data_IF_508913484479
#
_entry.id   IF_508913484479
#
_cell.length_a   1.000
_cell.length_b   1.000
_cell.length_c   1.000
_cell.angle_alpha   90.00
_cell.angle_beta   90.00
_cell.angle_gamma   90.00
#
_symmetry.space_group_name_H-M   'P 1'
#
loop_
_entity.id
_entity.type
_entity.pdbx_description
1 polymer ?
#
# COMPACT_ATOMS: atom_id res chain seq x y z
N UNK A 1 7.80 -1.04 -16.83
CA UNK A 1 6.79 0.22 -16.53
C UNK A 1 6.64 1.32 -16.52
N UNK A 2 5.65 2.08 -17.49
CA UNK A 2 6.25 3.79 -17.04
C UNK A 2 5.31 4.79 -16.60
N UNK A 3 5.65 5.32 -16.14
CA UNK A 3 4.97 6.24 -15.16
C UNK A 3 4.74 7.81 -15.46
N UNK A 4 4.16 8.28 -16.12
CA UNK A 4 3.56 9.57 -16.47
C UNK A 4 2.42 10.10 -15.36
N UNK A 5 3.33 11.59 -15.02
CA UNK A 5 2.64 12.45 -14.35
C UNK A 5 3.12 14.14 -14.97
N UNK A 6 1.36 14.09 -14.04
CA UNK A 6 0.99 16.31 -14.50
C UNK A 6 1.55 16.91 -13.54
N UNK A 7 1.81 17.87 -13.36
CA UNK A 7 1.75 19.22 -12.10
C UNK A 7 1.36 20.46 -12.87
N UNK A 8 1.03 21.28 -11.94
CA UNK A 8 0.55 22.37 -11.99
C UNK A 8 1.32 22.99 -10.58
N UNK A 9 1.54 24.05 -11.20
CA UNK A 9 1.93 25.42 -10.02
C UNK A 9 2.68 26.73 -10.33
N UNK A 10 3.03 27.07 -8.82
CA UNK A 10 3.92 28.46 -8.60
C UNK A 10 5.41 28.13 -9.09
N UNK A 11 5.96 27.14 -8.89
CA UNK A 11 6.99 26.73 -8.83
C UNK A 11 7.26 27.53 -10.21
N UNK A 12 8.79 28.23 -10.21
CA UNK A 12 9.30 28.84 -11.36
C UNK A 12 9.58 27.69 -12.44
N UNK A 13 9.56 27.99 -13.57
CA UNK A 13 10.06 26.86 -14.45
C UNK A 13 11.74 26.66 -14.59
N UNK A 14 12.63 28.11 -13.76
CA UNK A 14 13.64 28.04 -13.86
C UNK A 14 14.23 26.95 -12.80
N UNK A 15 13.38 26.86 -11.19
CA UNK A 15 13.50 26.07 -10.75
C UNK A 15 13.29 24.73 -10.95
N UNK A 16 12.47 24.21 -11.94
CA UNK A 16 12.29 22.97 -12.17
C UNK A 16 13.46 22.35 -13.05
N UNK A 17 13.87 23.00 -13.91
CA UNK A 17 15.19 22.86 -14.54
C UNK A 17 16.47 22.80 -13.69
N UNK A 18 16.77 23.72 -12.94
CA UNK A 18 17.82 23.73 -12.33
C UNK A 18 17.29 22.13 -11.17
N UNK A 19 16.85 21.95 -10.23
CA UNK A 19 15.97 20.86 -10.21
C UNK A 19 16.52 19.68 -10.55
N UNK A 20 15.84 19.47 -11.83
CA UNK A 20 16.34 18.56 -12.91
C UNK A 20 17.43 17.99 -13.33
N UNK A 21 18.64 19.00 -13.57
CA UNK A 21 19.79 19.46 -13.76
C UNK A 21 20.77 18.78 -12.49
N UNK A 22 20.35 19.02 -11.45
CA UNK A 22 20.91 18.47 -10.15
C UNK A 22 20.66 16.98 -10.37
N UNK A 23 19.35 16.31 -10.45
CA UNK A 23 18.93 15.32 -9.95
C UNK A 23 19.57 14.16 -11.35
N UNK A 24 19.77 14.92 -12.56
CA UNK A 24 20.56 14.30 -13.58
C UNK A 24 22.35 13.77 -13.29
N UNK A 25 23.05 14.93 -12.17
CA UNK A 25 24.11 14.95 -12.04
C UNK A 25 24.20 13.83 -10.89
N UNK A 26 23.54 13.60 -9.84
CA UNK A 26 24.08 13.25 -8.43
C UNK A 26 23.11 11.68 -8.77
N UNK A 27 21.56 11.63 -10.30
CA UNK A 27 21.70 9.82 -10.18
C UNK A 27 22.77 9.25 -11.16
N UNK A 28 22.56 8.35 -10.80
CA UNK A 28 23.14 7.55 -12.34
C UNK A 28 22.37 6.73 -12.65
N UNK A 29 21.39 6.42 -12.18
CA UNK A 29 19.81 5.88 -13.16
C UNK A 29 19.13 7.15 -14.03
N UNK A 30 19.43 8.39 -13.77
CA UNK A 30 18.99 9.05 -15.09
C UNK A 30 19.87 9.22 -15.81
N UNK A 31 20.56 8.50 -15.96
CA UNK A 31 22.03 8.77 -17.26
C UNK A 31 21.96 7.33 -17.67
N UNK A 32 21.18 6.38 -17.31
CA UNK A 32 21.65 4.90 -17.93
C UNK A 32 20.61 5.19 -19.60
N UNK A 33 20.90 4.34 -20.12
CA UNK A 33 20.38 4.36 -21.97
C UNK A 33 20.36 2.65 -21.90
N UNK A 34 19.34 2.23 -23.13
CA UNK A 34 19.35 0.84 -23.14
C UNK A 34 19.73 1.09 -25.13
N UNK A 35 20.63 0.10 -24.80
CA UNK A 35 20.58 -0.07 -26.24
C UNK A 35 20.08 -1.18 -26.72
N UNK A 36 19.54 -1.55 -28.02
CA UNK A 36 19.34 -2.88 -28.86
C UNK A 36 20.15 -2.93 -29.79
N UNK A 37 21.52 -3.07 -29.62
CA UNK A 37 22.47 -3.93 -30.52
C UNK A 37 22.78 -5.67 -30.45
N UNK A 38 22.17 -6.45 -32.18
CA UNK A 38 22.08 -7.88 -31.56
C UNK A 38 20.53 -8.57 -30.80
N UNK A 39 20.35 -9.49 -30.27
CA UNK A 39 19.34 -10.57 -29.98
C UNK A 39 19.15 -9.90 -28.22
N UNK A 40 20.38 -9.48 -27.44
CA UNK A 40 19.58 -9.45 -26.46
C UNK A 40 20.02 -7.51 -26.05
N UNK A 41 18.97 -6.67 -25.60
CA UNK A 41 19.09 -5.20 -24.53
C UNK A 41 20.40 -5.31 -23.88
N UNK A 42 21.50 -4.18 -24.16
CA UNK A 42 22.67 -4.01 -23.49
C UNK A 42 21.84 -2.42 -22.73
N UNK A 43 22.42 -2.61 -21.16
CA UNK A 43 22.11 -1.43 -20.79
C UNK A 43 23.40 -0.84 -19.97
N UNK A 44 23.61 0.87 -20.64
CA UNK A 44 25.14 1.37 -20.24
C UNK A 44 24.42 2.80 -19.77
N UNK A 45 25.69 3.57 -19.01
CA UNK A 45 25.71 4.78 -18.18
C UNK A 45 26.26 5.85 -18.82
N UNK A 46 25.48 6.64 -19.42
CA UNK A 46 26.08 8.01 -20.30
C UNK A 46 26.84 8.65 -19.25
N UNK A 47 27.99 8.89 -19.51
CA UNK A 47 29.01 10.19 -18.53
C UNK A 47 28.22 11.80 -19.21
N UNK A 48 27.78 12.14 -20.46
CA UNK A 48 27.00 13.02 -20.38
C UNK A 48 25.65 13.18 -19.67
N UNK A 49 25.25 14.83 -19.40
CA UNK A 49 24.28 15.01 -18.61
C UNK A 49 23.09 15.32 -20.34
N UNK A 50 22.51 14.12 -20.69
CA UNK A 50 22.00 14.10 -21.55
C UNK A 50 20.28 14.64 -20.67
N UNK A 51 19.73 15.92 -21.19
CA UNK A 51 18.54 16.37 -20.80
C UNK A 51 17.75 15.90 -21.37
N UNK A 52 16.55 15.03 -21.35
CA UNK A 52 15.25 14.88 -21.72
C UNK A 52 14.38 15.92 -21.81
N UNK A 53 14.49 17.28 -21.82
CA UNK A 53 13.76 18.66 -21.18
C UNK A 53 13.46 18.96 -22.71
N UNK A 54 12.54 19.33 -22.50
CA UNK A 54 11.49 20.80 -22.78
C UNK A 54 10.70 21.86 -22.59
N UNK A 55 11.03 23.02 -23.12
CA UNK A 55 10.21 23.55 -22.68
C UNK A 55 9.34 25.10 -23.60
N UNK A 56 8.02 25.48 -23.41
CA UNK A 56 6.86 25.24 -24.09
C UNK A 56 6.76 27.05 -23.63
N UNK A 57 7.14 27.83 -23.93
CA UNK A 57 6.56 29.21 -23.61
C UNK A 57 5.21 29.73 -24.80
N UNK A 58 4.38 29.73 -23.23
CA UNK A 58 2.50 30.39 -23.66
C UNK A 58 2.27 31.73 -22.90
N UNK A 59 3.28 32.09 -22.52
CA UNK A 59 2.91 33.31 -22.02
C UNK A 59 1.71 34.76 -22.60
N UNK A 60 2.36 34.77 -23.90
CA UNK A 60 1.66 35.35 -24.71
C UNK A 60 0.25 34.78 -25.36
N UNK A 61 0.14 33.32 -24.98
CA UNK A 61 -1.23 33.38 -25.70
C UNK A 61 -2.64 33.40 -23.95
N UNK A 62 -3.38 33.32 -24.53
CA UNK A 62 -5.10 33.52 -23.64
C UNK A 62 -4.60 32.18 -22.74
N UNK A 63 -5.09 32.30 -21.82
CA UNK A 63 -5.33 31.05 -21.28
C UNK A 63 -6.04 30.01 -21.54
N UNK A 64 -7.07 30.12 -22.06
CA UNK A 64 -8.17 28.71 -22.82
C UNK A 64 -7.35 28.20 -23.50
N UNK A 65 -6.35 29.23 -24.72
CA UNK A 65 -5.59 28.57 -25.86
C UNK A 65 -4.95 27.68 -25.66
N UNK A 66 -4.08 28.17 -24.51
CA UNK A 66 -2.63 27.70 -23.63
C UNK A 66 -3.30 26.06 -23.22
N UNK A 67 -4.27 26.22 -22.41
CA UNK A 67 -4.90 24.79 -22.06
C UNK A 67 -5.20 24.17 -22.95
N UNK A 68 -5.69 24.35 -24.44
CA UNK A 68 -6.22 23.96 -25.64
C UNK A 68 -5.32 23.10 -26.13
N UNK A 69 -3.66 23.59 -26.23
CA UNK A 69 -2.25 22.88 -26.54
C UNK A 69 -1.79 22.10 -25.71
N UNK A 70 -2.00 22.04 -24.50
CA UNK A 70 -1.66 21.54 -23.18
C UNK A 70 -2.43 20.00 -23.50
N UNK A 71 -4.00 20.21 -23.33
CA UNK A 71 -4.50 19.54 -23.95
C UNK A 71 -4.80 18.17 -25.31
N UNK A 72 -4.24 18.89 -25.85
CA UNK A 72 -4.01 18.07 -27.54
C UNK A 72 -2.27 16.96 -27.24
N UNK A 73 -1.78 17.79 -26.11
CA UNK A 73 -0.54 17.02 -25.85
C UNK A 73 -1.02 15.80 -24.71
N UNK A 74 -2.11 15.96 -23.84
CA UNK A 74 -2.65 14.82 -23.08
C UNK A 74 -2.28 13.08 -23.41
N UNK A 75 -3.22 12.97 -24.34
CA UNK A 75 -2.93 12.06 -25.23
C UNK A 75 -1.75 11.21 -25.50
N UNK A 76 -0.38 12.23 -26.14
CA UNK A 76 0.78 11.43 -26.01
C UNK A 76 1.17 11.59 -24.74
N UNK A 77 1.12 12.05 -23.57
CA UNK A 77 1.66 11.70 -21.97
C UNK A 77 1.19 10.60 -21.57
N UNK A 78 -0.19 10.25 -22.61
CA UNK A 78 -1.16 9.22 -21.89
C UNK A 78 -0.35 7.57 -22.88
N UNK A 79 0.38 7.99 -23.90
CA UNK A 79 0.99 7.28 -24.60
C UNK A 79 1.88 5.91 -24.06
N UNK A 80 3.00 4.90 -24.44
CA UNK A 80 4.17 4.40 -24.46
C UNK A 80 5.14 5.20 -24.84
N UNK A 81 6.15 5.50 -24.68
CA UNK A 81 7.31 6.06 -25.01
C UNK A 81 7.64 5.08 -26.77
N UNK A 82 8.25 6.04 -27.58
CA UNK A 82 9.05 5.24 -28.55
C UNK A 82 10.14 4.95 -27.79
N UNK A 83 10.88 3.92 -28.33
CA UNK A 83 12.11 3.77 -28.00
C UNK A 83 13.32 4.23 -28.55
N UNK A 84 13.90 4.68 -27.49
CA UNK A 84 15.02 5.76 -28.17
C UNK A 84 16.75 5.55 -27.45
N UNK A 85 17.60 5.85 -28.12
CA UNK A 85 19.19 5.70 -27.58
C UNK A 85 19.37 7.05 -26.73
N UNK A 86 18.08 7.39 -25.61
CA UNK A 86 18.25 8.39 -24.47
C UNK A 86 18.09 8.03 -23.69
N UNK A 87 18.38 8.80 -22.45
CA UNK A 87 17.77 8.34 -21.05
C UNK A 87 16.57 7.68 -20.99
N UNK A 88 16.03 6.76 -20.34
CA UNK A 88 14.47 6.40 -20.27
C UNK A 88 13.79 7.57 -19.64
N UNK A 89 13.46 8.49 -19.65
CA UNK A 89 12.90 9.96 -19.12
C UNK A 89 12.63 10.31 -19.70
N UNK A 90 11.63 11.65 -19.62
CA UNK A 90 11.30 12.53 -20.56
C UNK A 90 10.11 13.50 -19.42
N UNK A 91 10.90 15.26 -19.56
CA UNK A 91 10.13 15.94 -18.78
C UNK A 91 10.03 17.31 -19.62
N UNK A 92 9.02 17.78 -19.53
CA UNK A 92 8.32 19.08 -20.25
C UNK A 92 7.87 19.93 -19.44
N UNK A 93 7.79 21.46 -19.22
CA UNK A 93 7.60 22.28 -19.34
C UNK A 93 6.90 23.40 -19.93
N UNK A 94 5.46 23.87 -19.50
CA UNK A 94 4.92 24.46 -19.95
C UNK A 94 4.67 25.83 -19.00
N UNK A 95 5.33 27.44 -19.61
CA UNK A 95 5.40 28.29 -19.02
C UNK A 95 4.12 29.10 -19.31
N UNK A 96 2.35 29.37 -18.56
CA UNK A 96 1.46 29.90 -18.36
C UNK A 96 1.20 31.05 -18.08
N UNK A 97 0.39 32.28 -18.51
CA UNK A 97 0.27 33.04 -18.37
C UNK A 97 -0.19 33.19 -16.96
N UNK A 98 0.25 34.38 -16.13
CA UNK A 98 0.65 34.86 -14.90
C UNK A 98 1.24 34.02 -13.87
N UNK A 99 2.30 33.35 -14.14
CA UNK A 99 3.77 32.67 -13.51
C UNK A 99 3.12 31.21 -13.27
N UNK A 100 2.37 30.56 -13.59
CA UNK A 100 2.05 29.52 -13.46
C UNK A 100 2.52 28.40 -14.53
N UNK A 101 3.40 27.53 -13.75
CA UNK A 101 3.91 26.43 -14.88
C UNK A 101 3.14 25.25 -14.84
N UNK A 102 3.63 24.45 -15.58
CA UNK A 102 2.79 23.01 -16.17
C UNK A 102 3.70 22.35 -16.53
N UNK A 103 4.05 20.86 -14.89
CA UNK A 103 5.58 19.90 -15.79
C UNK A 103 4.46 18.59 -16.06
N UNK A 104 4.90 17.95 -17.16
CA UNK A 104 5.07 16.50 -17.56
C UNK A 104 6.07 15.59 -17.52
N UNK A 105 5.81 14.65 -16.77
CA UNK A 105 7.31 13.78 -16.50
C UNK A 105 6.51 12.39 -16.73
N UNK A 106 7.56 11.75 -17.65
CA UNK A 106 7.66 10.18 -17.66
C UNK A 106 9.06 9.95 -17.21
N UNK A 107 8.91 8.80 -16.48
CA UNK A 107 9.98 7.62 -15.97
C UNK A 107 9.96 6.17 -16.39
N UNK A 108 10.71 5.44 -16.82
CA UNK A 108 10.64 4.14 -17.10
C UNK A 108 11.05 2.81 -15.86
N UNK A 109 10.55 2.56 -15.47
CA UNK A 109 10.72 1.64 -14.49
C UNK A 109 11.72 0.83 -14.96
N UNK A 110 12.50 0.78 -16.04
CA UNK A 110 13.89 -0.29 -16.15
C UNK A 110 14.72 0.39 -15.33
N UNK A 111 14.68 1.88 -15.25
CA UNK A 111 15.70 2.51 -14.44
C UNK A 111 15.93 3.09 -13.43
N UNK A 112 14.34 3.13 -12.73
CA UNK A 112 13.82 3.26 -11.21
C UNK A 112 12.71 3.12 -11.22
N UNK A 113 12.49 2.34 -9.75
CA UNK A 113 11.30 1.71 -9.07
C UNK A 113 10.45 3.06 -8.62
N UNK A 114 8.70 2.28 -8.77
CA UNK A 114 7.80 3.45 -8.02
C UNK A 114 8.19 4.70 -6.87
N UNK A 115 9.12 3.59 -5.94
CA UNK A 115 9.11 5.09 -4.88
C UNK A 115 10.16 5.95 -5.55
N UNK A 116 11.89 5.56 -5.97
CA UNK A 116 12.86 6.79 -6.37
C UNK A 116 11.96 7.53 -7.42
N UNK A 117 11.21 7.14 -8.12
CA UNK A 117 10.59 8.11 -9.44
C UNK A 117 9.32 8.73 -8.21
N UNK A 118 8.75 8.08 -7.37
CA UNK A 118 7.98 9.07 -6.60
C UNK A 118 9.22 10.26 -5.66
N UNK A 119 10.22 10.02 -5.05
CA UNK A 119 11.24 10.49 -4.64
C UNK A 119 11.99 11.54 -5.74
N UNK A 120 12.12 11.21 -7.01
CA UNK A 120 12.99 12.22 -8.04
C UNK A 120 11.74 13.58 -7.80
N UNK A 121 9.88 13.02 -7.81
CA UNK A 121 9.01 13.74 -8.47
C UNK A 121 8.91 14.95 -7.11
N UNK A 122 9.13 14.21 -5.72
CA UNK A 122 9.18 15.68 -4.57
C UNK A 122 9.91 16.34 -4.91
N UNK A 123 11.37 15.87 -5.19
CA UNK A 123 12.80 16.73 -5.63
C UNK A 123 12.28 17.64 -6.58
N UNK A 124 12.34 17.09 -7.73
CA UNK A 124 11.76 17.90 -9.25
C UNK A 124 10.70 19.34 -8.82
N UNK A 125 9.61 19.20 -7.87
CA UNK A 125 8.74 19.85 -7.61
C UNK A 125 8.83 20.97 -6.07
N UNK A 126 10.85 20.55 -6.15
CA UNK A 126 11.14 21.83 -5.02
C UNK A 126 10.39 21.18 -3.50
N UNK A 127 9.70 20.01 -3.50
CA UNK A 127 8.94 19.48 -2.04
C UNK A 127 9.26 18.85 -1.23
N UNK A 128 10.41 18.15 -1.49
CA UNK A 128 12.15 17.63 -0.87
C UNK A 128 13.31 17.99 -1.07
N UNK A 129 14.39 18.37 -0.14
CA UNK A 129 15.71 18.78 -1.29
C UNK A 129 16.70 17.73 -1.54
N UNK A 130 16.99 18.00 -2.41
CA UNK A 130 17.93 17.33 -3.45
C UNK A 130 19.44 16.64 -2.58
N UNK A 131 19.58 15.64 -1.93
CA UNK A 131 20.67 15.67 -1.09
C UNK A 131 21.46 14.88 -1.88
N UNK A 132 22.45 15.13 -2.44
CA UNK A 132 23.86 14.26 -2.78
C UNK A 132 24.10 13.06 -1.82
N UNK A 133 23.31 11.71 -1.42
CA UNK A 133 23.84 10.97 -0.54
C UNK A 133 25.38 10.40 -1.16
N UNK A 134 26.17 10.46 -0.49
CA UNK A 134 27.99 9.64 -1.01
C UNK A 134 27.50 8.32 -0.77
N UNK A 135 26.69 8.02 -1.20
CA UNK A 135 26.32 6.64 -1.06
C UNK A 135 26.72 6.00 -2.09
N UNK A 136 28.29 5.51 -2.15
CA UNK A 136 28.70 3.94 -2.67
C UNK A 136 28.05 2.91 -3.04
N UNK A 137 27.65 2.83 -4.31
CA UNK A 137 26.81 1.83 -4.57
C UNK A 137 27.20 0.71 -4.13
N UNK A 138 26.36 -0.08 -3.30
CA UNK A 138 26.31 -1.06 -2.89
C UNK A 138 26.64 -2.46 -3.56
N UNK A 139 27.66 -2.23 -4.23
CA UNK A 139 28.24 -3.60 -4.74
C UNK A 139 27.68 -4.92 -3.68
N UNK A 140 26.72 -4.83 -3.49
CA UNK A 140 25.91 -6.24 -2.79
C UNK A 140 26.24 -7.17 -3.61
N UNK A 141 27.21 -7.85 -3.70
CA UNK A 141 27.08 -9.57 -3.63
C UNK A 141 25.95 -9.95 -2.48
N UNK A 142 24.49 -10.28 -3.10
CA UNK A 142 23.63 -10.93 -2.51
C UNK A 142 24.13 -12.10 -2.61
N UNK A 143 25.04 -12.47 -1.51
CA UNK A 143 25.63 -14.38 -1.63
C UNK A 143 23.94 -14.65 -1.26
N UNK A 144 24.35 -15.93 -2.25
CA UNK A 144 22.94 -16.56 -2.37
C UNK A 144 22.64 -17.71 -1.61
N UNK A 145 23.08 -17.29 -0.47
CA UNK A 145 22.04 -18.03 0.93
C UNK A 145 20.91 -17.97 1.08
N UNK A 146 20.39 -19.13 0.80
CA UNK A 146 18.76 -19.07 0.73
C UNK A 146 18.00 -19.07 -0.38
N UNK A 147 18.97 -18.83 -1.54
CA UNK A 147 18.49 -19.17 -3.00
C UNK A 147 17.92 -20.36 -2.91
N UNK A 148 18.26 -21.62 -2.48
CA UNK A 148 17.91 -22.89 -2.95
C UNK A 148 16.58 -22.94 -2.40
N UNK A 149 16.21 -22.75 -0.72
CA UNK A 149 15.38 -22.73 -0.22
C UNK A 149 14.29 -21.96 -0.42
N UNK A 150 14.65 -20.41 -0.77
CA UNK A 150 13.60 -19.84 -1.81
C UNK A 150 13.05 -20.33 -2.66
N UNK A 151 13.64 -20.72 -3.70
CA UNK A 151 13.22 -21.71 -4.52
C UNK A 151 12.57 -22.65 -4.68
N UNK A 152 12.56 -23.50 -3.58
CA UNK A 152 11.85 -24.65 -3.46
C UNK A 152 10.23 -24.00 -2.94
N UNK A 153 10.62 -23.15 -1.71
CA UNK A 153 9.16 -22.26 -1.26
C UNK A 153 8.45 -21.79 -2.52
N UNK A 154 8.69 -21.44 -3.14
CA UNK A 154 8.00 -20.50 -4.82
C UNK A 154 7.47 -21.95 -5.34
N UNK A 155 8.75 -22.86 -5.58
CA UNK A 155 8.24 -23.71 -6.36
C UNK A 155 6.84 -24.33 -6.17
N UNK A 156 6.72 -24.88 -4.60
CA UNK A 156 5.84 -26.33 -3.60
C UNK A 156 4.58 -24.82 -3.91
N UNK A 157 4.70 -23.51 -3.48
CA UNK A 157 3.55 -22.65 -3.35
C UNK A 157 2.89 -22.29 -4.80
N UNK A 158 3.76 -21.81 -5.59
CA UNK A 158 3.09 -21.96 -7.23
C UNK A 158 2.43 -23.50 -7.70
N UNK A 159 2.67 -24.45 -7.04
CA UNK A 159 1.56 -25.72 -6.99
C UNK A 159 0.45 -25.69 -6.83
N UNK A 160 0.18 -24.88 -6.13
CA UNK A 160 -1.30 -24.63 -5.54
C UNK A 160 -2.43 -23.32 -6.17
N UNK A 161 -1.57 -22.93 -7.31
CA UNK A 161 -2.13 -21.84 -7.33
C UNK A 161 -2.95 -22.03 -9.17
N UNK A 162 -4.49 -21.70 -9.05
CA UNK A 162 -5.08 -22.37 -9.83
C UNK A 162 -5.08 -21.60 -11.54
N UNK A 163 -5.40 -22.14 -12.17
CA UNK A 163 -5.57 -21.98 -13.83
C UNK A 163 -5.55 -20.24 -13.82
N UNK A 164 -4.57 -19.99 -14.72
CA UNK A 164 -4.93 -18.18 -14.58
C UNK A 164 -6.73 -18.28 -15.74
N UNK A 165 -7.19 -19.39 -16.17
CA UNK A 165 -8.41 -19.31 -16.91
C UNK A 165 -9.96 -18.83 -16.18
N UNK A 166 -9.65 -18.86 -14.11
CA UNK A 166 -10.64 -18.85 -13.72
C UNK A 166 -11.38 -17.48 -13.67
N UNK A 167 -10.55 -16.42 -14.46
CA UNK A 167 -10.79 -14.75 -14.28
C UNK A 167 -11.81 -14.85 -15.89
N UNK A 168 -12.74 -14.20 -15.98
CA UNK A 168 -13.68 -13.99 -17.12
C UNK A 168 -13.43 -12.71 -17.95
N UNK A 169 -11.84 -13.24 -18.22
CA UNK A 169 -11.22 -12.37 -19.25
C UNK A 169 -12.31 -12.18 -20.51
N UNK A 170 -12.55 -11.00 -20.97
CA UNK A 170 -13.15 -10.77 -22.63
C UNK A 170 -12.14 -10.53 -23.73
N UNK A 171 -11.02 -10.78 -23.26
CA UNK A 171 -9.96 -11.02 -24.41
C UNK A 171 -8.68 -11.98 -24.01
N UNK A 172 -7.97 -12.27 -24.61
CA UNK A 172 -7.06 -13.62 -24.02
C UNK A 172 -5.70 -12.49 -24.17
N UNK A 173 -5.48 -13.23 -22.82
CA UNK A 173 -4.04 -12.21 -22.39
C UNK A 173 -2.83 -12.25 -22.82
N UNK A 174 -2.31 -13.70 -23.67
CA UNK A 174 -1.27 -13.66 -24.71
C UNK A 174 -1.38 -12.90 -26.12
N UNK A 175 -2.69 -11.88 -26.36
CA UNK A 175 -2.68 -11.28 -27.30
C UNK A 175 -2.04 -9.82 -26.71
N UNK A 176 -1.71 -9.47 -25.45
CA UNK A 176 -1.61 -7.99 -25.13
C UNK A 176 -0.19 -7.46 -25.60
N UNK A 177 0.06 -7.10 -26.68
CA UNK A 177 1.29 -6.86 -27.01
C UNK A 177 1.30 -4.93 -26.93
N UNK A 178 -0.26 -4.20 -27.69
CA UNK A 178 -0.10 -2.91 -27.49
C UNK A 178 -1.92 -2.91 -27.33
N UNK A 179 -2.00 -2.26 -25.81
CA UNK A 179 -2.84 -1.91 -24.91
C UNK A 179 -3.50 -0.52 -25.08
N UNK A 180 -4.25 -0.20 -24.86
CA UNK A 180 -5.09 1.23 -24.35
C UNK A 180 -4.78 0.75 -22.52
N UNK A 181 -4.85 1.71 -21.81
CA UNK A 181 -4.83 1.86 -20.81
C UNK A 181 -6.52 2.64 -19.55
N UNK A 182 -6.86 2.33 -19.61
CA UNK A 182 -8.02 3.02 -18.12
C UNK A 182 -7.52 3.36 -16.95
N UNK A 183 -8.11 3.82 -16.18
CA UNK A 183 -8.03 4.17 -14.75
C UNK A 183 -9.15 4.98 -14.21
N UNK A 184 -9.36 3.74 -12.93
CA UNK A 184 -10.35 4.22 -11.80
C UNK A 184 -9.72 4.62 -10.93
N UNK A 185 -10.22 5.54 -9.70
CA UNK A 185 -9.80 5.81 -8.60
C UNK A 185 -11.08 6.22 -7.57
N UNK A 186 -11.04 5.55 -6.66
CA UNK A 186 -11.59 5.76 -5.12
C UNK A 186 -10.90 6.44 -4.33
N UNK A 187 -11.52 7.63 -3.42
CA UNK A 187 -10.94 8.23 -2.23
C UNK A 187 -11.18 7.70 -0.73
N UNK A 188 -10.35 7.40 0.26
CA UNK A 188 -11.14 6.72 1.34
C UNK A 188 -10.76 7.33 2.38
N UNK A 189 -11.82 8.49 2.97
CA UNK A 189 -11.04 9.37 4.06
C UNK A 189 -10.53 8.29 4.97
N UNK A 190 -9.18 9.15 5.42
CA UNK A 190 -8.50 8.82 6.45
C UNK A 190 -8.99 8.39 7.96
N UNK A 191 -9.88 9.03 8.24
CA UNK A 191 -10.60 8.94 9.66
C UNK A 191 -11.33 7.15 9.43
N UNK A 192 -11.66 6.82 8.51
CA UNK A 192 -12.37 5.73 8.45
C UNK A 192 -10.77 4.30 8.19
N UNK A 193 -10.36 4.68 7.50
CA UNK A 193 -8.84 4.23 6.77
C UNK A 193 -8.15 3.66 8.55
N UNK A 194 -8.02 4.83 9.36
CA UNK A 194 -7.64 4.72 10.87
C UNK A 194 -8.59 4.03 11.71
N UNK A 195 -9.51 4.09 11.88
CA UNK A 195 -10.49 3.05 12.33
C UNK A 195 -10.63 1.52 11.88
N UNK A 196 -10.85 1.08 11.34
CA UNK A 196 -10.42 -0.33 10.98
C UNK A 196 -9.33 -0.75 11.19
N UNK A 197 -7.96 -0.27 10.52
CA UNK A 197 -6.93 -0.10 10.94
C UNK A 197 -6.21 -0.32 12.19
N UNK A 198 -6.61 0.56 12.98
CA UNK A 198 -6.92 0.56 14.73
C UNK A 198 -7.20 -0.87 15.28
N UNK A 199 -8.85 -1.14 14.50
CA UNK A 199 -9.36 -2.22 14.87
C UNK A 199 -8.27 -3.85 14.73
N UNK A 200 -8.02 -3.92 13.59
CA UNK A 200 -7.58 -4.75 13.15
C UNK A 200 -6.19 -5.28 13.83
N UNK A 201 -5.65 -4.26 13.75
CA UNK A 201 -4.39 -4.00 14.80
C UNK A 201 -4.36 -4.61 16.21
N UNK A 202 -5.81 -4.44 16.89
CA UNK A 202 -5.76 -4.88 18.19
C UNK A 202 -5.66 -6.86 17.93
N UNK A 203 -6.04 -6.98 16.23
CA UNK A 203 -6.18 -8.82 16.36
C UNK A 203 -4.50 -9.40 15.83
N UNK A 204 -3.47 -8.15 16.08
CA UNK A 204 -2.59 -8.14 15.54
C UNK A 204 -1.97 -8.33 13.78
N UNK A 205 -3.30 -7.66 12.99
CA UNK A 205 -3.02 -7.40 11.62
C UNK A 205 -2.60 -6.19 11.26
N UNK A 206 -1.61 -6.00 9.99
CA UNK A 206 -0.76 -5.01 9.89
C UNK A 206 -1.56 -3.93 8.84
N UNK A 207 -1.59 -2.72 8.89
CA UNK A 207 -2.37 -1.96 8.11
C UNK A 207 -2.11 -2.24 6.79
N UNK A 208 -1.09 -2.22 6.10
CA UNK A 208 -1.15 -3.17 5.04
C UNK A 208 -1.71 -4.69 4.18
N UNK A 209 -1.84 -4.74 4.89
CA UNK A 209 -2.72 -6.61 5.20
C UNK A 209 -4.06 -6.20 5.34
N UNK A 210 -4.24 -5.15 6.31
CA UNK A 210 -5.91 -5.13 6.08
C UNK A 210 -6.84 -4.10 4.69
N UNK A 211 -5.48 -3.42 4.46
CA UNK A 211 -6.16 -2.94 3.14
C UNK A 211 -5.90 -3.39 2.22
N UNK A 212 -4.63 -4.46 1.95
CA UNK A 212 -4.61 -5.39 0.46
C UNK A 212 -5.80 -6.55 0.80
N UNK A 213 -6.13 -6.85 2.34
CA UNK A 213 -6.92 -8.45 2.11
C UNK A 213 -8.92 -7.45 2.01
N UNK A 214 -8.76 -6.00 1.97
CA UNK A 214 -9.62 -5.80 1.41
C UNK A 214 -10.06 -5.41 -0.01
N UNK A 215 -9.07 -5.63 -0.72
CA UNK A 215 -8.71 -5.31 -1.88
C UNK A 215 -8.72 -6.24 -2.88
N UNK A 216 -8.03 -7.60 -2.11
CA UNK A 216 -8.11 -9.09 -2.74
C UNK A 216 -9.54 -9.41 -2.38
N UNK A 217 -10.18 -9.12 -1.18
CA UNK A 217 -11.54 -9.71 -1.26
C UNK A 217 -12.60 -9.14 -2.26
N UNK A 218 -12.81 -7.80 -2.67
CA UNK A 218 -13.42 -6.91 -3.51
C UNK A 218 -12.61 -7.73 -4.83
N UNK A 219 -11.81 -8.21 -5.50
CA UNK A 219 -11.44 -8.60 -6.41
C UNK A 219 -12.36 -9.97 -6.85
N UNK A 220 -12.07 -10.67 -5.27
CA UNK A 220 -12.73 -11.98 -5.47
C UNK A 220 -14.20 -12.14 -5.41
N UNK A 221 -15.13 -10.27 -5.19
CA UNK A 221 -16.61 -10.52 -5.19
C UNK A 221 -16.43 -10.08 -6.24
N UNK A 222 -16.05 -9.35 -7.10
CA UNK A 222 -15.71 -9.12 -8.70
C UNK A 222 -16.08 -9.93 -9.82
N UNK A 223 -14.66 -10.79 -9.58
CA UNK A 223 -14.29 -11.68 -10.91
C UNK A 223 -14.18 -12.93 -10.60
N UNK A 224 -13.86 -13.94 -9.34
CA UNK A 224 -13.88 -15.03 -9.31
C UNK A 224 -13.60 -15.65 -8.30
N UNK A 225 -13.60 -16.24 -7.13
CA UNK A 225 -13.53 -17.23 -6.48
C UNK A 225 -12.48 -16.93 -5.38
N UNK A 226 -11.60 -17.12 -6.32
CA UNK A 226 -9.92 -16.59 -5.89
C UNK A 226 -9.23 -16.41 -7.03
N UNK A 227 -8.18 -15.75 -6.28
CA UNK A 227 -7.41 -14.67 -7.11
C UNK A 227 -5.71 -14.53 -6.47
N UNK A 228 -5.30 -15.23 -7.48
CA UNK A 228 -3.44 -15.26 -7.19
C UNK A 228 -3.08 -13.56 -8.12
N UNK A 229 -2.13 -13.05 -7.12
CA UNK A 229 -1.72 -11.46 -7.93
C UNK A 229 -0.60 -11.08 -7.15
N UNK A 230 0.30 -10.82 -8.19
CA UNK A 230 1.67 -9.84 -7.77
C UNK A 230 1.96 -8.96 -6.66
N UNK A 231 2.65 -8.77 -5.91
CA UNK A 231 3.12 -7.91 -5.22
C UNK A 231 4.42 -7.24 -5.39
N UNK A 232 4.23 -5.80 -6.07
CA UNK A 232 5.55 -5.03 -5.65
C UNK A 232 6.30 -5.00 -4.67
N UNK A 233 7.69 -5.38 -4.60
CA UNK A 233 8.36 -4.99 -3.13
C UNK A 233 9.64 -4.55 -3.28
N UNK A 234 10.03 -3.93 -2.58
CA UNK A 234 11.60 -3.04 -2.42
C UNK A 234 12.76 -3.96 -1.13
N UNK A 235 13.72 -4.47 -1.74
CA UNK A 235 14.64 -5.44 -0.52
C UNK A 235 14.72 -4.57 0.59
N UNK A 236 15.52 -2.96 -0.15
CA UNK A 236 15.83 -2.18 0.83
C UNK A 236 15.20 -0.99 0.71
N UNK A 237 15.23 -0.12 1.47
CA UNK A 237 15.01 1.86 0.95
C UNK A 237 16.43 2.13 1.20
N UNK A 238 17.52 1.79 1.34
CA UNK A 238 18.59 2.44 1.51
C UNK A 238 19.63 2.29 -0.09
N UNK A 239 20.27 3.19 -0.10
CA UNK A 239 21.27 3.25 -1.69
C UNK A 239 20.49 4.06 -2.19
N UNK A 240 21.06 4.44 -3.75
CA UNK A 240 20.64 5.31 -4.33
C UNK A 240 19.72 4.74 -5.01
N UNK A 241 18.76 6.07 -5.83
CA UNK A 241 17.82 6.09 -6.18
C UNK A 241 17.87 5.06 -7.49
N UNK A 242 17.48 3.96 -7.94
CA UNK A 242 17.52 3.04 -8.92
C UNK A 242 16.24 2.25 -9.07
N UNK A 243 16.16 1.03 -10.14
CA UNK A 243 15.33 0.35 -10.25
C UNK A 243 16.04 -1.00 -8.87
N UNK A 244 15.41 -1.13 -7.74
CA UNK A 244 15.53 -2.44 -7.03
C UNK A 244 14.60 -3.70 -6.54
N UNK A 245 13.24 -2.76 -7.14
CA UNK A 245 11.96 -3.44 -7.28
C UNK A 245 12.24 -4.85 -7.33
N UNK A 246 11.72 -5.91 -6.81
CA UNK A 246 11.31 -7.55 -7.40
C UNK A 246 9.78 -7.33 -6.50
N UNK A 247 8.73 -8.77 -6.80
CA UNK A 247 7.83 -9.19 -6.59
C UNK A 247 7.47 -10.39 -5.78
N UNK A 248 6.92 -10.79 -5.00
CA UNK A 248 6.62 -11.28 -4.44
C UNK A 248 4.48 -12.00 -4.58
N UNK A 249 4.30 -13.33 -4.82
CA UNK A 249 3.04 -13.84 -5.67
C UNK A 249 2.52 -14.25 -3.86
N UNK A 250 1.02 -13.56 -3.96
CA UNK A 250 -0.05 -14.45 -2.90
C UNK A 250 -0.93 -14.38 -3.60
N UNK A 251 -2.10 -15.16 -3.05
CA UNK A 251 -3.47 -16.03 -3.44
C UNK A 251 -4.54 -15.69 -2.16
N UNK A 252 -5.52 -15.15 -2.80
CA UNK A 252 -6.92 -14.93 -1.35
C UNK A 252 -7.98 -15.36 -2.49
N UNK A 253 -8.51 -16.72 -1.40
CA UNK A 253 -9.96 -16.92 -1.99
C UNK A 253 -10.81 -16.33 -1.04
N UNK A 254 -11.76 -15.92 -1.61
CA UNK A 254 -13.55 -15.62 -1.40
C UNK A 254 -13.54 -16.29 0.26
N UNK A 255 -13.72 -15.03 0.56
CA UNK A 255 -14.50 -15.39 1.96
C UNK A 255 -16.17 -14.93 2.70
N UNK A 256 -16.67 -16.00 2.57
CA UNK A 256 -18.09 -15.88 2.72
C UNK A 256 -18.58 -14.49 3.79
N UNK A 257 -17.83 -14.29 4.71
CA UNK A 257 -18.09 -13.17 5.67
C UNK A 257 -16.89 -12.58 5.67
N UNK A 258 -16.65 -11.05 5.25
CA UNK A 258 -15.71 -11.00 5.43
C UNK A 258 -15.34 -10.36 7.04
N UNK A 259 -14.08 -10.33 7.76
CA UNK A 259 -13.56 -10.41 9.26
C UNK A 259 -11.68 -10.20 9.00
N UNK A 260 -11.85 -9.45 10.30
CA UNK A 260 -10.17 -9.09 10.34
C UNK A 260 -9.70 -10.49 10.68
N UNK A 261 -10.12 -11.70 10.90
CA UNK A 261 -9.43 -12.88 10.73
C UNK A 261 -9.13 -13.85 9.76
N UNK A 262 -10.15 -13.36 8.71
CA UNK A 262 -10.19 -13.69 7.12
C UNK A 262 -8.86 -12.99 6.89
N UNK A 263 -8.30 -12.51 7.13
CA UNK A 263 -6.98 -11.46 6.56
C UNK A 263 -5.62 -12.21 6.86
N UNK A 264 -5.98 -12.88 8.17
CA UNK A 264 -4.33 -13.55 8.63
C UNK A 264 -3.62 -14.44 7.93
N UNK A 265 -4.23 -15.42 7.46
CA UNK A 265 -3.88 -15.78 6.05
C UNK A 265 -2.80 -15.46 5.30
N UNK A 266 -3.36 -14.09 4.75
CA UNK A 266 -2.82 -13.51 3.71
C UNK A 266 -1.75 -12.43 4.89
N UNK A 267 -1.50 -11.80 5.79
CA UNK A 267 -0.29 -11.91 6.04
C UNK A 267 0.62 -12.54 6.37
N UNK A 268 0.55 -13.52 6.42
CA UNK A 268 1.45 -15.14 6.40
C UNK A 268 1.58 -15.30 5.42
N UNK A 269 1.47 -15.59 4.56
CA UNK A 269 1.43 -15.55 3.05
C UNK A 269 2.46 -14.80 2.27
N UNK A 270 2.29 -13.40 3.17
CA UNK A 270 3.09 -11.90 2.48
C UNK A 270 4.45 -11.72 3.37
N UNK A 271 4.09 -12.50 4.61
CA UNK A 271 5.70 -12.21 5.30
C UNK A 271 6.60 -13.63 5.10
N UNK A 272 5.52 -14.18 4.97
CA UNK A 272 6.44 -15.61 3.95
C UNK A 272 7.35 -15.17 2.76
N UNK A 273 6.39 -14.81 1.84
CA UNK A 273 6.85 -14.01 0.54
C UNK A 273 8.60 -13.42 1.10
N UNK A 274 7.90 -12.25 1.07
CA UNK A 274 9.03 -11.40 2.06
C UNK A 274 10.13 -12.28 2.70
N UNK A 275 10.41 -13.17 3.30
CA UNK A 275 11.57 -13.97 3.29
C UNK A 275 12.12 -14.97 2.53
N UNK A 276 11.52 -14.76 1.61
CA UNK A 276 12.11 -16.13 0.40
C UNK A 276 12.71 -14.76 -0.81
N UNK A 277 12.74 -13.73 -0.97
CA UNK A 277 12.64 -12.81 -1.80
C UNK A 277 14.04 -12.82 -2.78
N UNK A 278 15.01 -13.74 -2.01
CA UNK A 278 16.32 -14.32 -2.96
C UNK A 278 16.34 -15.07 -4.05
N UNK A 279 14.89 -15.47 -4.24
CA UNK A 279 14.34 -15.89 -5.39
C UNK A 279 13.49 -15.18 -6.36
N UNK A 280 14.00 -13.91 -7.31
CA UNK A 280 13.88 -12.94 -7.95
C UNK A 280 12.24 -13.39 -8.16
N UNK A 281 11.64 -12.49 -8.14
CA UNK A 281 10.12 -12.24 -9.36
C UNK A 281 10.22 -12.37 -10.79
N UNK A 282 11.83 -12.27 -11.70
CA UNK A 282 12.13 -12.47 -12.51
C UNK A 282 12.35 -14.03 -12.63
N UNK A 283 12.58 -14.75 -11.64
CA UNK A 283 12.93 -15.93 -11.48
C UNK A 283 11.89 -16.79 -11.23
N UNK A 284 10.86 -16.11 -10.28
CA UNK A 284 9.28 -16.51 -10.25
C UNK A 284 8.40 -16.01 -11.45
N UNK A 285 8.52 -15.33 -13.02
CA UNK A 285 7.78 -15.03 -13.47
C UNK A 285 8.20 -16.58 -14.37
N UNK A 286 9.61 -16.27 -14.99
CA UNK A 286 10.24 -17.36 -15.96
C UNK A 286 8.96 -18.98 -15.39
N UNK A 287 9.42 -18.87 -14.38
CA UNK A 287 8.70 -20.62 -14.10
C UNK A 287 7.14 -20.19 -14.34
N UNK A 288 6.22 -19.58 -13.64
CA UNK A 288 4.79 -19.19 -13.98
C UNK A 288 4.52 -19.59 -15.47
N UNK A 289 5.41 -18.50 -16.56
CA UNK A 289 5.29 -18.62 -18.04
C UNK A 289 5.71 -19.93 -18.36
N UNK A 290 6.57 -20.42 -18.32
CA UNK A 290 6.56 -21.83 -18.81
C UNK A 290 5.75 -22.94 -18.19
N UNK A 291 5.12 -22.75 -16.92
CA UNK A 291 4.19 -23.79 -16.48
C UNK A 291 3.11 -23.95 -17.28
N UNK A 292 2.32 -22.62 -17.21
CA UNK A 292 0.81 -21.91 -17.91
C UNK A 292 0.83 -21.81 -19.04
N UNK A 293 2.16 -21.80 -20.21
CA UNK A 293 2.59 -21.83 -21.68
C UNK A 293 1.97 -20.02 -21.55
N UNK A 294 2.13 -18.92 -20.56
CA UNK A 294 1.63 -17.81 -21.14
C UNK A 294 3.12 -16.48 -21.11
N UNK A 295 2.57 -15.75 -21.24
CA UNK A 295 3.48 -14.64 -21.60
C UNK A 295 3.21 -13.34 -20.21
N UNK A 296 2.32 -13.83 -19.37
CA UNK A 296 1.69 -12.96 -18.44
C UNK A 296 1.73 -13.57 -17.42
N UNK A 297 2.91 -13.43 -16.31
CA UNK A 297 2.98 -15.03 -15.42
C UNK A 297 1.63 -14.42 -14.20
N UNK A 298 1.41 -12.72 -13.87
CA UNK A 298 0.38 -12.42 -13.10
C UNK A 298 -0.34 -11.12 -13.62
N UNK A 299 -1.86 -11.49 -13.80
CA UNK A 299 -2.53 -10.45 -14.91
C UNK A 299 -2.82 -9.82 -13.66
N UNK A 300 -2.85 -10.34 -12.41
CA UNK A 300 -3.25 -9.26 -11.51
C UNK A 300 -2.42 -9.07 -10.35
N UNK A 301 -1.96 -7.78 -9.96
CA UNK A 301 -1.09 -6.90 -9.40
C UNK A 301 -2.04 -5.98 -8.48
N UNK A 302 -1.27 -5.91 -7.29
CA UNK A 302 -1.74 -5.12 -5.77
C UNK A 302 -0.31 -4.07 -5.45
N UNK A 303 -0.30 -3.13 -6.04
CA UNK A 303 1.14 -2.56 -5.37
C UNK A 303 0.42 -1.40 -4.20
N UNK A 304 1.40 -1.71 -3.23
CA UNK A 304 1.26 -0.86 -1.61
C UNK A 304 1.84 0.30 -2.05
N UNK A 305 2.01 1.66 -2.22
CA UNK A 305 2.33 2.99 -2.17
C UNK A 305 2.58 3.74 -1.02
N UNK A 306 1.84 2.75 0.12
CA UNK A 306 1.68 3.84 1.65
C UNK A 306 2.70 4.50 2.21
N UNK A 307 4.08 3.77 1.80
CA UNK A 307 4.97 4.74 2.53
C UNK A 307 6.02 5.49 1.06
N UNK A 308 5.80 5.92 -0.19
CA UNK A 308 5.82 6.53 -0.95
C UNK A 308 5.80 7.98 -0.68
N UNK A 309 6.77 8.74 -0.94
CA UNK A 309 7.09 9.95 -0.72
C UNK A 309 5.72 10.93 -1.92
N UNK A 310 5.11 11.83 -0.92
CA UNK A 310 3.99 12.62 -2.24
C UNK A 310 4.44 14.15 -1.48
N UNK A 311 4.07 14.80 -2.65
CA UNK A 311 3.68 16.02 -2.38
C UNK A 311 3.13 16.53 -1.45
N UNK A 312 3.32 17.55 -0.73
CA UNK A 312 2.75 18.11 0.64
C UNK A 312 1.40 18.85 0.23
N UNK A 313 0.74 18.98 1.00
CA UNK A 313 -0.41 19.75 1.08
C UNK A 313 -0.17 21.42 0.87
N UNK A 314 1.22 21.65 1.04
CA UNK A 314 1.76 23.23 1.05
C UNK A 314 2.62 23.56 -0.41
N UNK A 315 3.08 22.45 -1.18
CA UNK A 315 3.37 21.92 -2.12
C UNK A 315 3.05 23.37 -3.38
N UNK A 316 4.18 24.04 -3.43
CA UNK A 316 3.87 25.16 -4.71
C UNK A 316 3.46 24.25 -5.66
N UNK A 317 3.61 22.84 -6.19
CA UNK A 317 3.03 22.02 -6.84
C UNK A 317 1.88 21.19 -6.75
N UNK A 318 0.73 20.80 -7.06
CA UNK A 318 -0.09 19.90 -7.60
C UNK A 318 -0.22 18.68 -8.49
N UNK A 319 -0.70 18.01 -8.18
CA UNK A 319 -0.53 16.54 -9.42
C UNK A 319 -2.29 16.85 -9.91
N UNK A 320 -1.86 16.79 -11.33
CA UNK A 320 -3.19 17.25 -12.63
C UNK A 320 -3.40 15.94 -12.95
N UNK A 321 -2.38 15.39 -13.27
CA UNK A 321 -2.44 13.97 -14.07
C UNK A 321 -1.53 12.82 -13.91
N UNK A 322 -2.14 11.92 -14.04
CA UNK A 322 -0.83 10.19 -13.73
C UNK A 322 -1.63 9.40 -14.89
N UNK A 323 -1.08 8.88 -15.62
CA UNK A 323 -0.89 7.24 -16.09
C UNK A 323 -0.22 6.49 -15.74
N UNK A 324 -0.27 4.92 -15.64
CA UNK A 324 0.86 4.34 -15.37
C UNK A 324 0.70 3.50 -15.92
N UNK A 325 1.24 2.81 -16.53
CA UNK A 325 1.23 1.63 -17.76
C UNK A 325 2.21 0.18 -16.91
N UNK A 326 1.91 -0.90 -16.64
CA UNK A 326 2.68 -1.74 -16.43
C UNK A 326 2.16 -2.68 -17.48
N UNK A 327 2.97 -3.11 -18.28
CA UNK A 327 3.51 -4.10 -19.00
C UNK A 327 3.31 -5.57 -18.98
N UNK A 328 2.16 -6.50 -19.67
CA UNK A 328 2.28 -7.83 -18.86
C UNK A 328 1.46 -7.72 -17.39
N UNK A 329 0.74 -7.01 -17.11
CA UNK A 329 -0.29 -6.80 -15.96
C UNK A 329 -1.82 -6.41 -16.59
N UNK A 330 -2.59 -7.31 -16.57
CA UNK A 330 -4.17 -6.48 -16.68
C UNK A 330 -4.61 -5.69 -16.15
N UNK A 331 -4.40 -5.95 -14.37
CA UNK A 331 -5.08 -4.90 -13.78
C UNK A 331 -3.99 -4.77 -12.56
N UNK A 332 -3.61 -3.47 -12.28
CA UNK A 332 -2.87 -3.19 -10.95
C UNK A 332 -3.31 -1.78 -10.00
N UNK A 333 -3.89 -2.82 -9.08
CA UNK A 333 -4.57 -2.05 -7.84
C UNK A 333 -3.67 -1.17 -6.73
N UNK A 334 -3.41 0.11 -6.81
CA UNK A 334 -2.27 0.36 -6.37
C UNK A 334 -3.36 1.67 -5.11
N UNK A 335 -2.66 1.56 -3.81
CA UNK A 335 -2.90 2.54 -3.05
C UNK A 335 -2.12 2.65 -2.00
N UNK A 336 -2.56 4.27 -1.65
CA UNK A 336 -1.49 5.04 -1.21
C UNK A 336 -2.05 6.09 -0.61
N UNK A 337 -1.63 7.19 0.27
CA UNK A 337 -2.20 8.17 0.73
C UNK A 337 -2.03 9.63 -0.03
N UNK A 338 -2.60 10.50 -0.21
CA UNK A 338 -2.70 11.81 -0.66
C UNK A 338 -2.22 12.16 0.04
N UNK A 339 -2.06 13.57 -0.41
CA UNK A 339 -1.44 14.98 0.51
C UNK A 339 -2.46 15.38 1.76
N UNK A 340 -3.61 15.18 1.58
CA UNK A 340 -4.26 14.99 2.97
C UNK A 340 -4.33 14.21 4.10
N UNK A 341 -3.43 13.08 3.72
CA UNK A 341 -3.53 11.38 4.49
C UNK A 341 -4.65 10.93 4.34
N UNK A 342 -5.21 10.92 3.18
CA UNK A 342 -6.77 9.91 2.78
C UNK A 342 -6.16 8.82 1.77
N UNK A 343 -6.88 7.88 2.14
CA UNK A 343 -6.61 6.78 1.13
C UNK A 343 -7.29 6.81 -0.04
N UNK A 344 -5.87 7.11 -1.25
CA UNK A 344 -6.16 6.96 -2.45
C UNK A 344 -5.73 5.45 -3.16
N UNK A 345 -7.01 4.70 -3.83
CA UNK A 345 -7.05 3.39 -4.38
C UNK A 345 -7.17 3.58 -5.50
N UNK A 346 -6.39 3.29 -6.40
CA UNK A 346 -5.75 3.30 -8.39
C UNK A 346 -5.78 2.03 -8.77
N UNK A 347 -7.39 1.78 -9.77
CA UNK A 347 -6.91 0.70 -10.37
C UNK A 347 -6.79 0.99 -12.28
N UNK A 348 -5.51 0.64 -12.34
CA UNK A 348 -4.87 0.58 -14.09
C UNK A 348 -5.16 -0.17 -14.37
N UNK A 349 -5.62 -0.61 -16.02
CA UNK A 349 -6.30 -1.39 -16.48
C UNK A 349 -6.28 -1.74 -17.49
N UNK A 350 -5.96 -2.45 -18.12
CA UNK A 350 -6.37 -2.98 -19.90
C UNK A 350 -7.98 -2.69 -20.43
N UNK A 351 -7.82 -1.45 -21.17
CA UNK A 351 -9.01 -1.58 -21.91
C UNK A 351 -9.10 -2.83 -23.31
N UNK A 352 -10.36 -3.12 -22.90
CA UNK A 352 -10.62 -4.84 -23.06
C UNK A 352 -10.72 -5.89 -22.99
N UNK A 353 -9.81 -6.14 -21.47
CA UNK A 353 -9.36 -7.01 -20.44
C UNK A 353 -10.51 -6.50 -19.81
N UNK A 354 -10.81 -5.19 -19.25
CA UNK A 354 -11.57 -4.60 -18.43
C UNK A 354 -12.56 -3.02 -18.83
N UNK A 355 -13.55 -3.20 -18.11
CA UNK A 355 -14.16 -1.75 -18.51
C UNK A 355 -14.19 -1.15 -17.29
N UNK A 356 -14.69 0.23 -17.50
CA UNK A 356 -14.17 1.18 -16.96
C UNK A 356 -15.68 0.89 -15.43
N UNK A 357 -16.72 0.83 -15.83
CA UNK A 357 -17.78 0.08 -14.97
C UNK A 357 -17.39 -0.67 -13.84
N UNK A 358 -16.55 -1.77 -14.41
CA UNK A 358 -16.44 -3.44 -13.71
C UNK A 358 -15.32 -2.82 -12.46
N UNK A 359 -14.24 -1.90 -12.60
CA UNK A 359 -13.19 -1.43 -11.92
C UNK A 359 -13.85 -0.27 -11.03
N UNK A 360 -14.82 0.22 -11.45
CA UNK A 360 -15.54 1.60 -10.39
C UNK A 360 -16.23 0.43 -9.55
N UNK A 361 -17.21 -0.88 -10.01
CA UNK A 361 -17.80 -1.33 -8.98
C UNK A 361 -16.96 -2.08 -8.30
N UNK A 362 -15.59 -2.66 -8.30
CA UNK A 362 -14.73 -2.86 -7.66
C UNK A 362 -14.37 -2.31 -6.20
N UNK A 363 -13.67 -0.81 -6.98
CA UNK A 363 -13.80 0.18 -6.03
C UNK A 363 -15.01 0.35 -5.06
N UNK A 364 -16.39 0.33 -5.25
CA UNK A 364 -17.40 0.64 -4.58
C UNK A 364 -17.51 -0.62 -3.55
N UNK A 365 -17.07 -1.74 -4.04
CA UNK A 365 -16.90 -3.23 -3.21
C UNK A 365 -15.94 -3.10 -1.67
N UNK A 366 -15.03 -2.37 -2.32
CA UNK A 366 -13.76 -1.97 -1.56
C UNK A 366 -14.43 -0.87 -0.47
N UNK A 367 -15.05 -0.11 -0.93
CA UNK A 367 -15.19 0.60 0.26
C UNK A 367 -16.74 -0.13 1.05
N UNK A 368 -17.56 -0.64 -0.10
CA UNK A 368 -18.61 -1.17 1.51
C UNK A 368 -17.74 -1.93 2.53
N UNK A 369 -16.59 -2.70 1.62
CA UNK A 369 -16.14 -3.91 2.63
C UNK A 369 -15.47 -3.15 3.92
N UNK A 370 -14.77 -1.83 3.85
CA UNK A 370 -14.20 -1.49 4.35
C UNK A 370 -15.13 -0.90 5.59
N UNK A 371 -16.46 0.11 5.25
CA UNK A 371 -17.86 0.05 6.26
C UNK A 371 -18.15 -1.13 6.89
N UNK A 372 -18.11 -1.80 6.22
CA UNK A 372 -18.88 -3.63 6.84
C UNK A 372 -17.83 -3.90 8.12
N UNK A 373 -16.23 -3.48 7.69
CA UNK A 373 -15.10 -4.13 8.71
C UNK A 373 -15.39 -2.35 10.36
N UNK A 374 -15.85 -1.68 10.10
CA UNK A 374 -15.68 -0.43 11.37
C UNK A 374 -17.00 -1.33 11.38
N UNK A 375 -18.20 -1.35 11.03
CA UNK A 375 -19.31 -1.13 11.50
C UNK A 375 -19.70 -2.82 12.23
N UNK A 376 -18.98 -4.13 12.27
CA UNK A 376 -18.81 -5.38 12.57
C UNK A 376 -18.62 -5.31 14.15
N UNK A 377 -17.07 -4.56 14.19
CA UNK A 377 -17.03 -4.42 15.34
C UNK A 377 -17.78 -3.45 16.44
N UNK A 378 -18.28 -2.08 15.78
CA UNK A 378 -19.32 -1.47 16.61
C UNK A 378 -20.50 -2.55 17.16
N UNK A 379 -20.66 -3.31 16.56
CA UNK A 379 -21.87 -4.63 16.67
C UNK A 379 -21.33 -5.33 17.81
N UNK A 380 -19.84 -6.26 17.66
CA UNK A 380 -18.96 -6.81 19.08
C UNK A 380 -18.81 -6.33 20.39
N UNK A 381 -18.04 -5.21 20.36
CA UNK A 381 -18.16 -4.10 21.24
C UNK A 381 -19.43 -3.55 22.30
N UNK A 382 -20.61 -3.39 21.78
CA UNK A 382 -22.00 -3.40 21.83
C UNK A 382 -22.44 -4.68 22.59
N UNK A 383 -21.94 -5.70 21.86
CA UNK A 383 -22.81 -6.65 22.16
C UNK A 383 -21.97 -7.33 23.84
N UNK A 384 -20.47 -7.32 23.46
CA UNK A 384 -19.60 -7.68 24.76
C UNK A 384 -19.58 -6.85 25.83
N UNK A 385 -20.03 -5.54 25.59
CA UNK A 385 -20.43 -4.84 26.79
C UNK A 385 -21.47 -4.34 27.66
N UNK A 386 -22.49 -5.39 27.20
CA UNK A 386 -23.80 -5.73 28.11
C UNK A 386 -24.50 -6.66 28.21
N UNK A 387 -23.59 -8.26 27.79
CA UNK A 387 -24.47 -9.55 28.51
C UNK A 387 -23.77 -10.41 29.27
N UNK A 388 -21.94 -9.91 29.22
CA UNK A 388 -21.43 -11.01 30.09
C UNK A 388 -21.16 -10.60 31.25
N UNK A 389 -20.87 -9.26 31.73
CA UNK A 389 -20.23 -8.84 32.71
C UNK A 389 -21.42 -8.74 33.98
N UNK A 390 -21.53 -9.57 35.17
CA UNK A 390 -22.11 -10.14 36.28
C UNK A 390 -21.21 -9.66 37.26
N UNK A 391 -21.52 -8.89 38.85
CA UNK A 391 -21.11 -8.57 39.68
C UNK A 391 -20.71 -10.55 40.58
N UNK A 392 -21.63 -11.47 40.56
CA UNK A 392 -21.21 -12.51 40.36
C UNK A 392 -20.21 -13.22 39.93
N UNK A 393 -19.78 -13.13 38.75
CA UNK A 393 -19.15 -13.60 38.25
C UNK A 393 -17.16 -12.66 38.61
N UNK A 394 -17.55 -11.20 38.59
CA UNK A 394 -16.44 -10.49 39.24
C UNK A 394 -16.15 -10.55 40.92
N UNK A 395 -17.47 -11.38 41.39
CA UNK A 395 -16.38 -12.08 42.94
C UNK A 395 -15.79 -13.18 42.89
N UNK A 396 -16.11 -13.87 41.85
CA UNK A 396 -14.98 -14.98 41.85
C UNK A 396 -13.80 -15.33 41.61
N UNK A 397 -13.55 -14.20 40.25
CA UNK A 397 -12.22 -13.51 40.12
C UNK A 397 -11.59 -12.96 41.59
N UNK A 398 -12.59 -12.24 42.34
CA UNK A 398 -11.79 -11.51 42.99
C UNK A 398 -11.27 -12.25 44.50
N UNK A 399 -12.45 -13.33 44.87
CA UNK A 399 -12.58 -14.26 45.68
C UNK A 399 -11.48 -15.45 45.66
N UNK A 400 -11.08 -15.79 43.91
CA UNK A 400 -9.91 -16.74 43.65
C UNK A 400 -8.83 -16.24 43.72
N UNK A 401 -8.41 -14.70 43.86
CA UNK A 401 -7.07 -14.25 44.10
C UNK A 401 -7.12 -13.74 45.36
N UNK A 402 -7.99 -13.50 45.94
CA UNK A 402 -8.11 -13.07 47.48
C UNK A 402 -8.47 -14.78 48.63
N UNK A 403 -8.02 -15.99 47.83
CA UNK A 403 -8.55 -16.94 48.41
C UNK A 403 -8.48 -17.64 49.32
N UNK A 404 -7.13 -17.10 50.68
CA UNK A 404 -6.50 -17.60 51.62
C UNK A 404 -7.16 -16.80 52.36
N UNK A 405 -7.98 -15.62 52.51
CA UNK A 405 -8.41 -14.62 53.99
C UNK A 405 -10.02 -14.72 54.28
N UNK A 406 -10.79 -15.22 53.58
CA UNK A 406 -12.40 -14.79 53.38
C UNK A 406 -12.74 -16.10 54.34
N UNK A 407 -13.14 -15.92 55.49
CA UNK A 407 -14.13 -16.83 56.38
C UNK A 407 -15.74 -16.89 56.15
N UNK A 408 -15.85 -15.92 54.78
CA UNK A 408 -17.81 -15.44 54.85
C UNK A 408 -17.35 -15.46 53.56
N UNK A 409 -18.73 -15.26 52.51
CA UNK A 409 -19.04 -15.31 51.03
C UNK A 409 -18.42 -13.04 51.12
N UNK A 410 -17.50 -12.73 49.76
CA UNK A 410 -17.38 -11.29 49.47
C UNK A 410 -18.67 -10.83 49.67
N UNK A 411 -18.40 -9.65 50.58
CA UNK A 411 -19.66 -8.26 49.83
C UNK A 411 -19.17 -7.77 49.20
N UNK A 412 -20.03 -7.33 48.26
CA UNK A 412 -19.75 -6.23 46.79
C UNK A 412 -19.39 -4.91 47.63
N UNK A 413 -20.20 -4.52 48.56
CA UNK A 413 -19.42 -3.06 49.21
C UNK A 413 -18.50 -2.95 49.92
N UNK A 414 -17.91 -3.93 50.51
CA UNK A 414 -16.52 -4.17 51.19
C UNK A 414 -15.82 -3.62 50.76
N UNK A 415 -14.85 -2.56 51.35
CA UNK A 415 -13.50 -2.32 51.05
C UNK A 415 -12.20 -3.30 50.90
N UNK A 416 -11.89 -3.62 49.39
CA UNK A 416 -11.31 -4.19 48.77
C UNK A 416 -9.57 -4.46 49.49
N UNK A 417 -9.28 -4.02 49.77
CA UNK A 417 -7.83 -3.05 50.22
C UNK A 417 -8.28 -3.53 51.92
N UNK A 418 -9.03 -3.28 52.43
CA UNK A 418 -9.33 -4.06 54.13
C UNK A 418 -9.28 -5.46 54.09
N UNK A 419 -9.61 -5.95 53.12
CA UNK A 419 -9.96 -7.37 52.57
C UNK A 419 -8.49 -7.97 52.44
N UNK A 420 -7.58 -7.35 52.40
CA UNK A 420 -6.54 -7.42 51.82
C UNK A 420 -5.72 -7.16 50.86
N UNK A 421 -6.50 -6.72 49.75
CA UNK A 421 -6.26 -6.97 48.32
C UNK A 421 -5.01 -5.91 48.13
N UNK A 422 -3.48 -6.12 47.48
CA UNK A 422 -2.67 -5.69 47.28
C UNK A 422 -2.14 -5.80 45.60
N UNK A 423 -1.12 -4.54 45.27
CA UNK A 423 -0.92 -4.34 44.06
C UNK A 423 -0.36 -5.53 43.30
N UNK A 424 -0.14 -6.28 44.11
CA UNK A 424 0.41 -8.40 43.37
C UNK A 424 -0.72 -8.62 43.12
N UNK A 425 -2.10 -8.33 43.64
CA UNK A 425 -2.83 -8.98 43.30
C UNK A 425 -3.92 -8.63 41.78
N UNK A 426 -3.77 -7.36 41.64
CA UNK A 426 -4.45 -6.67 40.54
C UNK A 426 -3.75 -6.93 39.53
N UNK A 427 -2.65 -7.19 39.15
CA UNK A 427 -2.11 -7.87 38.21
C UNK A 427 -3.10 -9.42 37.51
N UNK A 428 -3.14 -9.86 38.56
CA UNK A 428 -3.24 -11.75 38.34
C UNK A 428 -5.01 -11.06 38.38
N UNK A 429 -5.73 -10.31 38.53
CA UNK A 429 -7.24 -9.80 38.34
C UNK A 429 -7.38 -9.19 37.31
N UNK A 430 -6.42 -8.40 36.31
CA UNK A 430 -6.30 -7.83 34.76
C UNK A 430 -6.11 -8.93 34.13
N UNK A 431 -5.63 -9.62 33.88
CA UNK A 431 -5.34 -11.04 33.24
C UNK A 431 -6.53 -11.99 33.67
N UNK A 432 -6.96 -12.45 34.60
CA UNK A 432 -8.24 -12.64 34.70
C UNK A 432 -9.72 -12.44 34.14
N UNK A 433 -9.61 -10.54 34.32
CA UNK A 433 -10.61 -10.30 33.78
C UNK A 433 -10.61 -9.92 32.06
N UNK A 434 -9.72 -9.90 31.60
CA UNK A 434 -8.98 -9.71 30.09
C UNK A 434 -9.77 -11.45 29.58
N UNK A 435 -9.26 -12.56 30.71
CA UNK A 435 -9.59 -13.94 29.97
C UNK A 435 -11.04 -14.26 30.35
N UNK A 436 -11.85 -13.57 31.10
CA UNK A 436 -12.90 -14.03 31.13
C UNK A 436 -14.42 -13.37 30.92
N UNK A 437 -13.84 -11.77 30.31
CA UNK A 437 -14.84 -10.91 29.70
C UNK A 437 -14.08 -10.11 28.41
N UNK A 438 -12.77 -10.14 28.32
CA UNK A 438 -12.25 -9.68 27.13
C UNK A 438 -11.50 -8.35 27.44
N UNK A 439 -12.13 -7.42 28.46
CA UNK A 439 -11.68 -6.72 29.30
C UNK A 439 -10.27 -6.12 29.43
N UNK A 440 -9.48 -4.87 28.28
CA UNK A 440 -8.46 -4.72 28.85
C UNK A 440 -8.41 -3.56 29.65
N UNK A 441 -7.71 -3.78 30.94
CA UNK A 441 -8.37 -2.68 32.44
C UNK A 441 -6.75 -2.41 32.79
N UNK A 442 -6.68 -1.39 33.49
CA UNK A 442 -5.29 -1.02 33.67
C UNK A 442 -5.06 -1.15 35.42
N UNK A 443 -3.75 -1.75 35.94
CA UNK A 443 -3.97 -1.91 37.01
C UNK A 443 -4.32 -0.51 37.92
N UNK A 444 -3.72 0.72 37.26
CA UNK A 444 -4.15 1.97 37.93
C UNK A 444 -4.98 2.36 38.28
N UNK A 445 -6.88 1.97 37.07
CA UNK A 445 -8.26 1.78 37.40
C UNK A 445 -8.50 1.29 38.20
N UNK A 446 -8.55 -0.08 38.39
CA UNK A 446 -8.42 -0.63 39.52
C UNK A 446 -8.28 -0.43 40.68
N UNK A 447 -7.21 0.21 40.60
CA UNK A 447 -6.49 0.75 42.41
C UNK A 447 -7.42 1.95 42.82
N UNK A 448 -8.27 2.75 41.83
CA UNK A 448 -9.28 3.19 42.31
C UNK A 448 -10.57 3.22 42.42
N UNK A 449 -11.06 1.82 42.40
CA UNK A 449 -11.92 1.32 43.14
C UNK A 449 -11.71 0.67 44.35
N UNK A 450 -12.90 1.31 45.33
CA UNK A 450 -12.55 0.21 46.98
C UNK A 450 -13.79 -0.87 46.53
N UNK A 451 -14.58 -1.13 46.18
CA UNK A 451 -15.50 -2.01 46.09
C UNK A 451 -15.76 -3.00 44.56
N UNK A 452 -16.24 -4.08 44.78
CA UNK A 452 -16.65 -4.37 43.92
C UNK A 452 -17.85 -4.14 43.12
N UNK A 453 -18.80 -3.50 43.73
CA UNK A 453 -19.41 -2.13 43.20
C UNK A 453 -18.84 -1.34 42.46
N UNK A 454 -17.84 -0.60 42.99
CA UNK A 454 -16.97 0.20 42.05
C UNK A 454 -16.28 -0.21 40.69
N UNK A 455 -15.61 -1.31 40.96
CA UNK A 455 -15.04 -1.90 39.29
C UNK A 455 -16.35 -2.40 39.18
N UNK A 456 -16.91 -3.08 38.85
CA UNK A 456 -18.27 -3.57 38.30
C UNK A 456 -18.78 -2.01 37.88
N UNK A 457 -19.10 -0.70 38.06
CA UNK A 457 -19.84 0.39 37.76
C UNK A 457 -18.53 1.07 36.35
N UNK A 458 -17.10 0.57 37.07
CA UNK A 458 -16.31 1.11 35.87
C UNK A 458 -16.16 0.39 34.70
N UNK A 459 -16.08 -1.14 34.67
CA UNK A 459 -16.10 -1.85 34.07
C UNK A 459 -17.37 -1.68 33.09
N UNK A 460 -18.88 -1.60 33.77
CA UNK A 460 -20.05 -1.61 32.70
C UNK A 460 -19.68 0.06 32.06
N UNK A 461 -19.28 0.61 32.37
CA UNK A 461 -19.46 2.35 31.70
C UNK A 461 -20.68 3.09 32.81
N UNK A 462 -20.75 2.57 34.01
CA UNK A 462 -21.97 3.05 34.94
C UNK A 462 -20.66 4.47 35.42
N UNK A 463 -21.08 5.73 35.46
CA UNK A 463 -20.79 6.76 36.54
C UNK A 463 -21.36 6.52 37.97
N UNK A 464 -21.10 6.37 38.52
CA UNK A 464 -21.06 6.78 39.92
C UNK A 464 -21.76 8.17 39.75
N UNK A 465 -22.88 8.82 40.39
CA UNK A 465 -23.52 10.36 40.04
C UNK A 465 -23.19 11.09 41.43
#
# INVERSE_FOLDING_TARGET
MQACHGFIGSLAHDCVHENLLYLVRIHSALRVCIEQEGQAPTQHIVNSEIMNYSEFDFRDLEVGGAWSKIASEWQRWSMPAKSSERPLWEVAVYILPGEQTVVFTRFDGLILDGRSIAQIICQLCGDAPIVSTNVTELSEDFESSGYSEAQKYWLTKIQSFPSLNDIPWQMDLNSLIRVNFGREVTVIPSSLVERVASEGAKLGLLKNTILMGAIAQAMTDSFSASVYFAIPVLPSYKGALANQSTFIAAHYSKNKKVSFESFRHLQEDVLNGLQNMSFSGVDLSRVVCERHKTIIPFPLVITNTLSWPVLSSKSAMKKIFESIQTPQVALDIRFGFNEEGDLVVAGDFVEGVFTNTQIKNLLGQLEYIMRTLDSKEKLQHKVISRQSLSLSRLTKIYASVLAYRLATPLDVKEDLFELGLELKHLRKIVEQLKNEFGLDVGVSQLVSCRSLEGVFSLLSGLKEE
#
